data_IF_534633910769
#
_entry.id   IF_534633910769
#
_cell.length_a   1.000
_cell.length_b   1.000
_cell.length_c   1.000
_cell.angle_alpha   90.00
_cell.angle_beta   90.00
_cell.angle_gamma   90.00
#
_symmetry.space_group_name_H-M   'P 1'
#
loop_
_entity.id
_entity.type
_entity.pdbx_description
1 polymer ?
#
# COMPACT_ATOMS: atom_id res chain seq x y z
N UNK A 1 -18.10 15.85 11.95
CA UNK A 1 -17.40 15.19 10.44
C UNK A 1 -17.99 15.45 9.00
N UNK A 2 -17.67 16.56 8.30
CA UNK A 2 -18.14 16.29 7.12
C UNK A 2 -18.39 15.18 6.09
N UNK A 3 -18.79 14.33 5.70
CA UNK A 3 -19.09 13.19 4.69
C UNK A 3 -18.34 14.46 3.35
N UNK A 4 -17.40 14.44 3.36
CA UNK A 4 -16.81 14.68 2.07
C UNK A 4 -17.36 14.03 0.81
N UNK A 5 -18.06 14.66 0.12
CA UNK A 5 -19.05 14.06 -1.52
C UNK A 5 -17.68 13.04 -1.95
N UNK A 6 -18.25 11.72 -2.25
CA UNK A 6 -17.25 10.86 -3.29
C UNK A 6 -17.38 11.51 -4.33
N UNK A 7 -16.47 11.40 -4.80
CA UNK A 7 -16.52 12.06 -6.26
C UNK A 7 -16.39 10.04 -6.83
N UNK A 8 -18.00 9.88 -7.56
CA UNK A 8 -18.22 8.95 -8.61
C UNK A 8 -17.51 8.94 -9.42
N UNK A 9 -16.28 7.75 -9.33
CA UNK A 9 -15.63 7.70 -10.55
C UNK A 9 -16.05 6.25 -10.96
N UNK A 10 -16.31 6.87 -12.74
CA UNK A 10 -16.58 5.95 -13.59
C UNK A 10 -16.10 4.25 -13.25
N UNK A 11 -14.81 4.42 -12.63
CA UNK A 11 -14.18 3.00 -12.52
C UNK A 11 -13.26 3.19 -10.95
N UNK A 12 -12.73 2.47 -10.52
CA UNK A 12 -11.30 2.14 -9.70
C UNK A 12 -10.41 2.43 -10.23
N UNK A 13 -9.73 3.79 -9.07
CA UNK A 13 -8.17 4.38 -9.48
C UNK A 13 -7.40 2.70 -9.17
N UNK A 14 -6.42 2.80 -10.14
CA UNK A 14 -5.83 1.69 -10.29
C UNK A 14 -4.33 2.42 -9.97
N UNK A 15 -3.76 1.36 -8.65
CA UNK A 15 -2.52 2.42 -8.12
C UNK A 15 -1.25 0.99 -7.70
N UNK A 16 -0.13 1.04 -7.57
CA UNK A 16 0.78 0.57 -7.48
C UNK A 16 2.10 1.00 -6.60
N UNK A 17 2.48 0.35 -5.72
CA UNK A 17 3.88 0.92 -5.07
C UNK A 17 5.22 0.09 -5.81
N UNK A 18 6.23 0.75 -6.93
CA UNK A 18 6.55 -0.01 -7.22
C UNK A 18 8.03 0.54 -7.69
N UNK A 19 9.22 -0.85 -7.28
CA UNK A 19 10.79 -0.68 -7.53
C UNK A 19 11.26 -1.58 -8.11
N UNK A 20 12.50 -1.44 -8.69
CA UNK A 20 12.97 -2.38 -9.13
C UNK A 20 13.97 -3.33 -8.41
N UNK A 21 14.03 -2.79 -6.78
CA UNK A 21 14.69 -3.72 -6.12
C UNK A 21 13.57 -4.62 -4.81
N UNK A 22 14.00 -5.82 -4.62
CA UNK A 22 13.16 -6.16 -3.42
C UNK A 22 13.65 -5.66 -2.37
N UNK A 23 12.89 -5.98 -1.16
CA UNK A 23 13.13 -5.59 0.37
C UNK A 23 12.48 -4.27 0.55
N UNK A 24 11.93 -3.19 -0.54
CA UNK A 24 12.11 -1.86 -0.18
C UNK A 24 10.70 -1.83 -0.06
N UNK A 25 10.12 -2.76 0.45
CA UNK A 25 8.82 -2.13 1.47
C UNK A 25 7.32 -2.30 0.70
N UNK A 26 7.08 -2.75 -0.48
CA UNK A 26 6.68 -2.89 -1.38
C UNK A 26 4.80 -2.93 -1.30
N UNK A 27 5.00 -4.26 -0.65
CA UNK A 27 4.05 -5.10 -0.02
C UNK A 27 3.78 -4.27 1.40
N UNK A 28 4.35 -3.54 2.11
CA UNK A 28 4.34 -2.88 3.45
C UNK A 28 3.58 -2.16 3.37
N UNK A 29 4.14 -0.99 2.34
CA UNK A 29 3.48 0.36 2.53
C UNK A 29 1.60 0.03 1.26
N UNK A 30 1.68 -0.52 0.59
CA UNK A 30 0.69 -1.45 -0.56
C UNK A 30 -0.30 -1.64 1.10
N UNK A 31 -0.28 -2.66 1.98
CA UNK A 31 -0.96 -3.09 2.51
C UNK A 31 -1.64 -1.94 3.81
N UNK A 32 -0.26 -1.66 4.01
CA UNK A 32 -0.80 0.14 5.60
C UNK A 32 -1.46 1.22 4.88
N UNK A 33 -1.26 1.59 3.59
CA UNK A 33 -1.90 2.54 2.86
C UNK A 33 -3.46 1.64 2.45
N UNK A 34 -3.50 0.73 1.67
CA UNK A 34 -4.62 0.03 1.52
C UNK A 34 -6.00 -0.14 3.13
N UNK A 35 -5.05 -0.79 4.06
CA UNK A 35 -6.05 -0.67 5.19
C UNK A 35 -6.45 0.42 5.98
N UNK A 36 -5.55 1.40 6.05
CA UNK A 36 -6.16 2.91 6.04
C UNK A 36 -6.94 3.16 5.79
N UNK A 37 -7.07 3.47 4.02
CA UNK A 37 -7.81 3.84 3.42
C UNK A 37 -9.26 3.11 3.75
N UNK A 38 -9.23 1.74 3.96
CA UNK A 38 -10.24 0.98 3.97
C UNK A 38 -11.20 1.40 5.39
N UNK A 39 -10.51 1.10 6.33
CA UNK A 39 -11.06 0.89 7.66
C UNK A 39 -10.99 2.33 8.47
N UNK A 40 -9.58 3.32 7.94
CA UNK A 40 -10.24 4.78 8.93
C UNK A 40 -10.58 5.62 7.63
N UNK A 41 -10.67 5.79 6.76
CA UNK A 41 -11.00 6.66 5.78
C UNK A 41 -12.15 6.46 4.90
N UNK A 42 -12.83 5.08 5.04
CA UNK A 42 -13.85 4.29 4.66
C UNK A 42 -14.14 4.70 3.42
N UNK A 43 -13.04 4.06 2.13
CA UNK A 43 -13.08 4.01 0.86
C UNK A 43 -12.78 2.35 0.71
N UNK A 44 -13.56 2.06 -0.60
CA UNK A 44 -13.63 0.60 -0.58
C UNK A 44 -12.54 0.16 -1.35
N UNK A 45 -11.77 -0.48 -1.12
CA UNK A 45 -10.42 -1.01 -1.60
C UNK A 45 -10.34 -2.30 -1.46
N UNK A 46 -9.48 -2.77 -3.14
CA UNK A 46 -8.88 -3.77 -3.09
C UNK A 46 -7.33 -4.18 -3.27
N UNK A 47 -7.11 -5.55 -2.82
CA UNK A 47 -5.11 -5.87 -3.15
C UNK A 47 -5.58 -6.51 -4.33
N UNK A 48 -4.81 -6.51 -5.27
CA UNK A 48 -4.31 -7.48 -6.35
C UNK A 48 -2.94 -8.15 -6.30
N UNK A 49 -2.51 -9.35 -5.84
CA UNK A 49 -1.43 -9.72 -5.41
C UNK A 49 -0.68 -10.14 -6.55
N UNK A 50 0.14 -9.51 -7.31
CA UNK A 50 0.89 -10.20 -8.53
C UNK A 50 2.42 -10.23 -8.00
N UNK A 51 2.75 -10.58 -6.89
CA UNK A 51 4.01 -11.09 -7.02
C UNK A 51 4.58 -12.55 -6.69
N UNK A 52 4.05 -12.75 -7.62
CA UNK A 52 4.05 -14.36 -7.72
C UNK A 52 5.36 -14.91 -7.98
N UNK A 53 5.88 -16.10 -7.27
CA UNK A 53 4.98 -16.87 -6.48
C UNK A 53 5.14 -16.69 -5.24
N UNK A 54 5.51 -15.57 -4.62
CA UNK A 54 5.80 -15.28 -3.35
C UNK A 54 4.11 -15.03 -2.09
N UNK A 55 3.67 -14.22 -3.25
CA UNK A 55 1.89 -13.72 -2.94
C UNK A 55 2.27 -13.35 -1.28
N UNK A 56 2.97 -12.09 -1.40
CA UNK A 56 2.95 -12.17 0.42
C UNK A 56 1.80 -11.07 0.94
N UNK A 57 0.90 -10.38 0.05
CA UNK A 57 -0.31 -9.71 0.31
C UNK A 57 -1.18 -10.75 0.64
N UNK A 58 -1.57 -11.93 -0.34
CA UNK A 58 -1.83 -12.76 -0.07
C UNK A 58 -1.57 -14.03 1.50
N UNK A 59 -0.71 -14.16 1.49
CA UNK A 59 -0.28 -14.92 2.87
C UNK A 59 -0.22 -14.33 4.07
N UNK A 60 -0.06 -12.94 4.32
CA UNK A 60 -0.53 -11.76 5.03
C UNK A 60 -2.38 -12.05 5.47
N UNK A 61 -2.85 -12.35 4.37
CA UNK A 61 -4.62 -12.48 4.39
C UNK A 61 -4.70 -13.57 4.85
N UNK A 62 -4.30 -14.54 4.74
CA UNK A 62 -4.31 -15.79 5.07
C UNK A 62 -4.25 -16.12 6.64
N UNK A 63 -2.96 -15.83 6.80
CA UNK A 63 -2.44 -15.58 8.48
C UNK A 63 -3.25 -14.95 9.07
N UNK A 64 -3.94 -13.54 8.83
CA UNK A 64 -4.69 -12.98 9.48
C UNK A 64 -5.96 -12.80 9.89
N UNK A 65 -6.64 -14.04 8.80
CA UNK A 65 -8.14 -14.52 8.99
C UNK A 65 -7.62 -15.44 10.15
N UNK A 66 -6.78 -15.95 9.99
CA UNK A 66 -6.34 -17.78 10.71
C UNK A 66 -6.20 -16.91 12.61
N UNK A 67 -5.62 -15.46 12.29
CA UNK A 67 -5.71 -15.14 13.68
C UNK A 67 -7.14 -14.54 14.44
N UNK A 68 -7.37 -13.60 13.28
CA UNK A 68 -9.00 -13.36 13.82
C UNK A 68 -9.91 -14.66 14.36
N UNK A 69 -9.78 -15.63 13.55
CA UNK A 69 -10.77 -16.44 13.69
C UNK A 69 -10.10 -17.47 15.22
N UNK A 70 -9.48 -17.63 15.37
CA UNK A 70 -9.13 -18.41 16.67
C UNK A 70 -8.54 -17.31 17.62
N UNK A 71 -8.64 -16.58 18.31
CA UNK A 71 -8.58 -15.66 19.22
C UNK A 71 -9.88 -14.56 19.36
N UNK A 72 -10.38 -15.07 20.78
CA UNK A 72 -11.20 -14.13 20.87
C UNK A 72 -11.50 -12.43 20.94
N UNK A 73 -10.22 -12.48 21.32
CA UNK A 73 -10.10 -10.85 21.40
C UNK A 73 -10.29 -10.69 19.78
N UNK A 74 -9.64 -11.32 18.96
CA UNK A 74 -9.67 -10.23 17.88
C UNK A 74 -10.60 -10.47 17.15
N UNK A 75 -11.34 -11.76 17.65
CA UNK A 75 -12.95 -11.97 17.20
C UNK A 75 -13.42 -10.84 17.50
N UNK A 76 -13.57 -10.28 18.40
CA UNK A 76 -14.45 -9.22 19.51
C UNK A 76 -14.28 -7.88 18.57
N UNK A 77 -12.50 -7.45 18.36
CA UNK A 77 -12.19 -6.29 17.91
C UNK A 77 -12.41 -6.34 16.37
N UNK A 78 -13.02 -7.07 15.62
CA UNK A 78 -12.97 -7.44 14.39
C UNK A 78 -14.70 -7.06 14.14
N UNK A 79 -15.70 -7.84 15.10
CA UNK A 79 -16.83 -7.45 15.20
C UNK A 79 -17.58 -5.85 15.63
N UNK A 80 -16.65 -5.38 16.43
CA UNK A 80 -17.13 -4.02 16.77
C UNK A 80 -16.46 -3.24 15.76
N UNK A 81 -15.24 -3.32 14.95
CA UNK A 81 -14.96 -2.50 14.17
C UNK A 81 -15.66 -2.32 12.56
N UNK A 82 -16.24 -3.84 12.30
CA UNK A 82 -17.32 -4.02 11.15
C UNK A 82 -18.49 -3.21 11.20
N UNK A 83 -19.01 -3.44 12.23
CA UNK A 83 -20.00 -2.74 13.25
C UNK A 83 -20.04 -1.08 12.50
N UNK A 84 -18.99 -0.60 13.49
CA UNK A 84 -18.76 1.05 13.20
C UNK A 84 -18.55 1.52 11.83
N UNK A 85 -17.96 0.66 10.96
CA UNK A 85 -17.80 1.17 9.33
C UNK A 85 -18.82 0.61 8.70
N UNK A 86 -19.71 -0.47 8.81
CA UNK A 86 -21.03 -0.57 8.00
C UNK A 86 -20.01 -1.71 7.23
N UNK A 87 -18.96 -2.31 6.74
CA UNK A 87 -18.37 -2.76 6.03
C UNK A 87 -17.07 -4.20 6.73
N UNK A 88 -17.37 -5.12 5.99
CA UNK A 88 -16.31 -6.27 6.12
C UNK A 88 -15.03 -5.84 5.95
N UNK A 89 -14.14 -7.11 5.66
CA UNK A 89 -12.45 -6.89 4.98
C UNK A 89 -12.66 -6.83 3.50
N UNK A 90 -11.88 -5.78 2.96
CA UNK A 90 -11.53 -5.71 1.88
C UNK A 90 -10.72 -6.80 0.80
N UNK A 91 -11.17 -7.08 -0.19
CA UNK A 91 -10.60 -8.15 -0.92
C UNK A 91 -9.17 -8.28 -1.52
N UNK A 92 -8.61 -9.04 -0.90
CA UNK A 92 -7.37 -9.79 -1.75
C UNK A 92 -7.43 -10.48 -2.36
N UNK A 93 -7.18 -10.12 -3.14
CA UNK A 93 -7.06 -11.58 -4.65
C UNK A 93 -5.29 -11.87 -5.33
N UNK A 94 -5.17 -13.00 -5.81
CA UNK A 94 -3.93 -13.44 -6.33
C UNK A 94 -4.05 -13.30 -7.87
N UNK A 95 -3.30 -13.36 -8.58
CA UNK A 95 -3.41 -13.28 -9.75
C UNK A 95 -1.43 -12.91 -10.55
N UNK A 96 -1.34 -13.81 -12.03
CA UNK A 96 -0.19 -13.33 -12.71
C UNK A 96 -0.20 -11.79 -13.49
N UNK A 97 0.58 -11.03 -13.42
CA UNK A 97 0.55 -10.07 -14.03
C UNK A 97 -0.05 -9.84 -15.62
N UNK A 98 -0.25 -10.92 -16.27
CA UNK A 98 -0.68 -11.01 -17.45
C UNK A 98 -2.41 -10.82 -17.50
N UNK A 99 -2.55 -11.34 -15.82
CA UNK A 99 -4.48 -11.25 -15.87
C UNK A 99 -4.92 -10.72 -15.08
N UNK A 100 -4.01 -9.44 -14.50
CA UNK A 100 -4.50 -8.85 -13.63
C UNK A 100 -5.66 -7.95 -13.51
N UNK A 101 -5.61 -6.93 -14.71
CA UNK A 101 -6.64 -6.18 -15.46
C UNK A 101 -8.02 -6.68 -15.48
N UNK A 102 -7.96 -8.04 -16.36
CA UNK A 102 -9.38 -8.80 -16.46
C UNK A 102 -9.54 -9.09 -15.06
N UNK A 103 -8.90 -9.95 -13.45
CA UNK A 103 -9.48 -9.61 -12.56
C UNK A 103 -10.23 -8.46 -12.05
N UNK A 104 -9.02 -7.41 -12.24
CA UNK A 104 -9.61 -6.07 -11.67
C UNK A 104 -11.01 -5.73 -11.49
N UNK A 105 -10.93 -5.75 -13.45
CA UNK A 105 -12.62 -5.70 -13.45
C UNK A 105 -13.64 -6.85 -13.58
N UNK A 106 -13.47 -7.75 -13.27
CA UNK A 106 -14.20 -8.42 -12.82
C UNK A 106 -14.69 -8.17 -11.06
N UNK A 107 -13.57 -8.22 -10.29
CA UNK A 107 -13.67 -7.30 -8.75
C UNK A 107 -14.37 -6.87 -9.23
N UNK A 108 -14.38 -5.98 -9.57
CA UNK A 108 -15.00 -4.45 -9.95
C UNK A 108 -16.67 -4.51 -10.00
N UNK A 109 -16.88 -5.57 -11.00
CA UNK A 109 -18.10 -6.24 -11.14
C UNK A 109 -19.01 -6.34 -9.93
N UNK A 110 -18.35 -7.18 -9.49
CA UNK A 110 -18.50 -8.03 -8.36
C UNK A 110 -19.15 -7.72 -7.05
N UNK A 111 -18.08 -6.58 -6.47
CA UNK A 111 -18.28 -5.68 -5.39
C UNK A 111 -18.99 -4.15 -5.86
N UNK A 112 -19.16 -3.98 -6.89
CA UNK A 112 -19.98 -3.11 -7.69
C UNK A 112 -19.77 -1.32 -7.09
N UNK A 113 -18.98 -1.20 -5.64
CA UNK A 113 -18.51 0.12 -5.40
C UNK A 113 -16.86 -0.14 -4.95
N UNK A 114 -15.84 -0.62 -5.93
CA UNK A 114 -14.69 -0.02 -5.93
C UNK A 114 -13.78 1.29 -5.81
N UNK A 115 -13.50 1.84 -5.08
CA UNK A 115 -12.77 3.26 -5.05
C UNK A 115 -11.50 3.18 -5.80
N UNK A 116 -11.10 2.00 -5.29
CA UNK A 116 -9.25 1.91 -5.68
C UNK A 116 -8.58 0.54 -5.50
N UNK A 117 -7.73 0.26 -6.30
CA UNK A 117 -7.58 -1.42 -6.87
C UNK A 117 -6.00 -0.90 -6.43
N UNK A 118 -5.61 -1.58 -5.79
CA UNK A 118 -4.15 -1.65 -5.15
C UNK A 118 -3.30 -3.41 -5.63
N UNK A 119 -2.16 -3.09 -6.51
CA UNK A 119 -1.35 -3.55 -7.42
C UNK A 119 -0.33 -4.07 -6.20
N UNK A 120 0.24 -5.02 -5.86
CA UNK A 120 1.41 -5.67 -5.30
C UNK A 120 2.20 -6.26 -6.33
N UNK A 121 3.36 -5.65 -6.86
CA UNK A 121 4.04 -6.20 -8.05
C UNK A 121 5.20 -7.06 -7.18
N UNK A 122 6.02 -7.81 -8.26
CA UNK A 122 7.32 -8.12 -7.93
C UNK A 122 8.42 -7.00 -8.05
N UNK A 123 9.20 -7.68 -7.36
CA UNK A 123 10.62 -6.52 -7.01
C UNK A 123 11.29 -6.75 -8.54
N UNK A 124 11.42 -7.54 -9.41
CA UNK A 124 12.18 -7.73 -10.91
C UNK A 124 11.26 -7.08 -12.12
N UNK A 125 11.46 -5.72 -12.71
CA UNK A 125 10.49 -5.07 -13.56
C UNK A 125 11.19 -5.54 -15.24
N UNK A 126 12.38 -7.12 -15.08
CA UNK A 126 12.52 -7.55 -16.12
C UNK A 126 11.52 -8.48 -16.83
N UNK A 127 10.19 -8.51 -16.46
CA UNK A 127 9.03 -9.25 -17.10
C UNK A 127 8.23 -8.14 -17.80
N UNK A 128 8.19 -8.28 -19.65
CA UNK A 128 7.05 -7.62 -19.98
C UNK A 128 5.79 -7.96 -19.87
N UNK A 129 5.35 -8.66 -19.09
CA UNK A 129 3.96 -8.57 -18.28
C UNK A 129 3.69 -7.62 -17.18
N UNK A 130 4.87 -7.72 -16.39
CA UNK A 130 4.66 -6.52 -15.79
C UNK A 130 4.73 -5.18 -16.04
N UNK A 131 5.41 -4.40 -16.54
CA UNK A 131 5.91 -3.25 -17.79
C UNK A 131 4.42 -3.26 -17.69
N UNK A 132 3.81 -3.98 -18.91
CA UNK A 132 2.77 -3.63 -19.44
C UNK A 132 1.32 -3.31 -18.21
N UNK A 133 1.31 -4.26 -17.57
CA UNK A 133 0.52 -3.97 -15.70
C UNK A 133 1.17 -2.70 -15.51
N UNK A 134 2.16 -2.83 -15.08
CA UNK A 134 2.76 -0.36 -14.82
C UNK A 134 1.98 0.18 -15.72
N UNK A 135 2.01 -0.03 -17.07
CA UNK A 135 1.54 0.99 -18.04
C UNK A 135 -0.74 0.94 -17.96
N UNK A 136 -0.81 0.25 -16.94
CA UNK A 136 -2.02 0.45 -16.84
C UNK A 136 -2.63 1.30 -15.59
N UNK A 137 -1.92 1.27 -14.77
CA UNK A 137 -1.65 1.90 -13.47
C UNK A 137 -2.16 3.50 -14.28
N UNK A 138 -3.05 3.85 -12.99
CA UNK A 138 -3.19 5.35 -12.74
C UNK A 138 -2.04 5.93 -12.06
N UNK A 139 -1.94 5.54 -11.12
CA UNK A 139 -0.77 6.39 -9.98
C UNK A 139 0.49 5.01 -9.94
N UNK A 140 1.74 5.20 -9.99
CA UNK A 140 2.67 4.48 -9.57
C UNK A 140 3.36 5.65 -8.39
N UNK A 141 3.67 4.78 -7.02
CA UNK A 141 4.73 5.94 -6.36
C UNK A 141 6.06 4.66 -6.22
N UNK A 142 6.72 5.39 -6.19
CA UNK A 142 7.91 4.26 -6.02
C UNK A 142 8.63 4.73 -5.08
N UNK A 143 8.53 3.99 -3.45
CA UNK A 143 9.43 4.08 -2.70
C UNK A 143 10.99 3.95 -2.37
N UNK A 144 11.76 5.12 -2.33
CA UNK A 144 12.92 5.26 -2.43
C UNK A 144 13.89 4.81 -0.71
N UNK A 145 14.39 4.19 -0.89
CA UNK A 145 15.70 3.90 0.79
C UNK A 145 16.37 4.70 -0.11
N UNK A 146 17.15 5.35 0.92
CA UNK A 146 18.68 5.86 0.79
C UNK A 146 20.37 5.26 0.98
N UNK A 147 19.56 4.54 -0.50
CA UNK A 147 20.85 3.37 -0.56
C UNK A 147 21.06 4.14 -2.08
N UNK A 148 22.43 3.97 -2.60
CA UNK A 148 23.11 4.19 -3.94
C UNK A 148 22.31 3.50 -5.09
N UNK A 149 22.22 2.36 -5.26
CA UNK A 149 22.32 1.05 -6.10
C UNK A 149 20.73 1.42 -5.81
N UNK A 150 19.83 1.45 -4.84
CA UNK A 150 18.12 1.23 -5.59
C UNK A 150 17.96 2.43 -6.15
N UNK A 151 18.49 3.69 -5.63
CA UNK A 151 18.32 4.96 -6.33
C UNK A 151 18.08 4.83 -7.81
N UNK A 152 19.52 4.49 -8.31
CA UNK A 152 20.04 4.53 -9.86
C UNK A 152 18.93 4.09 -10.55
N UNK A 153 18.33 3.08 -9.65
CA UNK A 153 17.51 2.12 -10.45
C UNK A 153 15.87 2.23 -11.02
N UNK A 154 15.05 3.32 -9.66
CA UNK A 154 14.13 3.67 -9.18
C UNK A 154 13.80 5.05 -9.89
N UNK A 155 14.87 5.92 -10.81
CA UNK A 155 14.50 7.27 -11.59
C UNK A 155 13.54 6.69 -12.65
N UNK A 156 13.86 5.79 -13.23
CA UNK A 156 12.89 5.46 -14.75
C UNK A 156 11.42 5.38 -14.99
N UNK A 157 10.71 4.95 -13.76
CA UNK A 157 9.51 4.27 -13.84
C UNK A 157 8.29 5.02 -13.50
N UNK A 158 8.97 6.08 -12.38
CA UNK A 158 7.84 6.59 -11.37
C UNK A 158 7.40 8.21 -11.88
N UNK A 159 5.89 8.52 -11.61
CA UNK A 159 5.61 9.76 -11.52
C UNK A 159 5.97 10.32 -10.31
N UNK A 160 5.74 9.46 -8.89
CA UNK A 160 6.07 9.78 -7.15
C UNK A 160 6.83 8.90 -6.96
N UNK A 161 7.71 9.62 -5.95
CA UNK A 161 8.29 9.08 -4.57
C UNK A 161 8.35 9.10 -3.58
N UNK A 162 8.93 7.71 -2.52
CA UNK A 162 8.37 7.64 -1.48
C UNK A 162 10.22 7.99 -0.68
N UNK A 163 10.50 8.89 0.45
CA UNK A 163 11.66 8.80 0.98
C UNK A 163 12.30 8.27 2.09
N UNK A 164 12.72 7.71 2.41
CA UNK A 164 13.07 8.11 3.77
C UNK A 164 14.31 8.78 4.01
N UNK A 165 14.07 9.19 5.63
CA UNK A 165 14.43 10.43 6.19
C UNK A 165 15.50 10.09 7.16
N UNK A 166 16.03 8.83 7.16
CA UNK A 166 16.63 8.88 8.43
C UNK A 166 18.03 8.45 8.15
N UNK A 167 18.55 8.42 6.55
CA UNK A 167 19.59 8.66 6.35
C UNK A 167 19.83 10.15 6.28
N UNK A 168 19.86 11.12 7.06
CA UNK A 168 19.95 12.71 6.84
C UNK A 168 21.60 12.09 6.45
N UNK A 169 21.67 12.14 5.14
CA UNK A 169 23.12 12.09 4.67
C UNK A 169 23.36 13.29 3.86
N UNK A 170 24.15 13.84 2.93
CA UNK A 170 24.44 14.78 1.83
C UNK A 170 24.07 13.74 0.68
N UNK A 171 23.94 12.58 0.58
CA UNK A 171 22.85 12.33 -0.24
C UNK A 171 21.82 12.22 -0.89
N UNK A 172 21.06 12.83 0.44
CA UNK A 172 19.73 12.85 0.52
C UNK A 172 19.27 14.23 -0.86
N UNK A 173 20.07 14.98 -0.02
CA UNK A 173 20.12 16.49 -0.46
C UNK A 173 20.59 16.51 -2.53
N UNK A 174 21.46 15.59 -2.24
CA UNK A 174 22.25 15.20 -3.80
C UNK A 174 20.71 14.70 -4.86
N UNK A 175 20.42 13.52 -4.25
CA UNK A 175 19.23 13.20 -4.84
C UNK A 175 18.47 13.85 -5.05
N UNK A 176 17.92 14.97 -3.64
CA UNK A 176 16.79 15.81 -3.98
C UNK A 176 16.52 16.87 -5.02
N UNK A 177 18.05 17.01 -4.96
CA UNK A 177 18.80 18.04 -6.71
C UNK A 177 18.46 17.55 -7.59
N UNK A 178 18.63 15.83 -8.17
CA UNK A 178 18.67 15.54 -8.61
C UNK A 178 16.49 15.01 -9.66
N UNK A 179 16.45 14.67 -8.65
CA UNK A 179 14.69 14.64 -8.88
C UNK A 179 13.93 16.14 -9.08
N UNK A 180 14.57 16.74 -8.89
CA UNK A 180 14.00 18.34 -9.29
C UNK A 180 14.37 18.61 -10.51
N UNK A 181 15.67 18.29 -10.94
CA UNK A 181 16.19 18.60 -12.22
C UNK A 181 15.17 17.68 -13.14
N UNK A 182 15.34 16.29 -12.93
CA UNK A 182 14.44 15.80 -13.94
C UNK A 182 12.55 16.12 -13.47
N UNK A 183 12.05 16.97 -13.06
CA UNK A 183 10.73 17.80 -12.67
C UNK A 183 9.87 15.75 -12.16
N UNK A 184 10.67 15.50 -11.50
CA UNK A 184 10.12 14.30 -10.86
C UNK A 184 9.22 14.63 -9.55
N UNK A 185 7.85 14.25 -9.55
CA UNK A 185 7.32 15.03 -8.04
C UNK A 185 7.47 13.87 -7.17
N UNK A 186 7.87 14.32 -6.00
CA UNK A 186 8.77 13.88 -4.79
C UNK A 186 6.81 13.78 -3.66
N UNK A 187 7.07 13.21 -3.19
CA UNK A 187 6.05 13.20 -2.23
C UNK A 187 6.74 14.09 -0.36
N UNK A 188 5.95 14.67 0.00
CA UNK A 188 6.27 15.42 1.37
C UNK A 188 6.56 14.60 1.80
N UNK A 189 6.03 13.56 2.56
CA UNK A 189 5.91 12.67 3.84
C UNK A 189 7.26 11.38 3.36
N UNK A 190 7.92 11.63 4.70
CA UNK A 190 9.26 10.24 4.68
C UNK A 190 8.31 8.98 6.22
N UNK A 191 8.56 8.08 5.42
CA UNK A 191 8.82 6.91 6.33
C UNK A 191 9.62 6.73 7.31
N UNK A 192 9.53 6.78 9.04
CA UNK A 192 10.51 6.55 9.36
C UNK A 192 11.11 5.34 9.83
N UNK A 193 12.19 4.74 9.50
CA UNK A 193 12.85 3.38 9.10
C UNK A 193 12.45 2.75 10.61
N UNK A 194 11.78 2.42 11.17
CA UNK A 194 11.23 1.64 12.21
C UNK A 194 11.15 0.32 12.50
N UNK A 195 11.79 -0.63 13.35
CA UNK A 195 11.79 -1.75 13.39
C UNK A 195 10.42 -2.36 13.10
N UNK A 196 9.52 -1.60 13.64
CA UNK A 196 7.91 -2.22 13.51
C UNK A 196 7.29 -2.61 12.21
N UNK A 197 8.15 -1.99 11.20
CA UNK A 197 7.97 -2.35 9.97
C UNK A 197 8.25 -3.92 9.72
N UNK A 198 9.20 -4.36 10.33
CA UNK A 198 9.99 -5.63 10.25
C UNK A 198 9.59 -6.45 10.77
N UNK A 199 9.09 -6.17 12.29
CA UNK A 199 8.80 -7.35 13.41
C UNK A 199 7.09 -6.98 13.33
N UNK A 200 6.48 -7.80 13.08
CA UNK A 200 5.18 -8.19 13.19
C UNK A 200 5.27 -8.84 14.62
N UNK A 201 3.92 -8.22 14.84
CA UNK A 201 3.66 -8.60 16.66
C UNK A 201 4.33 -9.03 17.93
N UNK A 202 4.91 -8.58 18.73
CA UNK A 202 5.26 -8.88 19.68
C UNK A 202 4.38 -10.13 20.75
N UNK A 203 4.54 -10.41 21.41
CA UNK A 203 4.00 -12.06 21.94
C UNK A 203 3.02 -11.24 22.91
N UNK A 204 2.88 -10.18 23.61
CA UNK A 204 2.09 -9.50 24.22
C UNK A 204 0.63 -8.74 23.31
N UNK A 205 -0.77 -8.94 23.62
CA UNK A 205 -2.05 -8.60 22.95
C UNK A 205 -1.64 -7.09 23.17
N UNK A 206 -0.95 -6.37 22.23
CA UNK A 206 -0.60 -5.32 21.58
C UNK A 206 -1.19 -4.80 19.98
N UNK A 207 -2.15 -3.85 19.84
CA UNK A 207 -2.13 -3.63 18.87
C UNK A 207 -1.99 -3.79 17.17
N UNK A 208 -2.06 -4.15 15.97
CA UNK A 208 -2.24 -4.51 15.03
C UNK A 208 -1.56 -3.50 14.21
N UNK A 209 -0.22 -3.68 13.87
CA UNK A 209 0.66 -2.33 13.10
C UNK A 209 0.18 -2.76 11.62
N UNK A 210 0.52 -3.78 11.11
CA UNK A 210 0.05 -4.41 9.58
C UNK A 210 -0.22 -5.59 9.55
N UNK A 211 -1.77 -5.04 8.87
CA UNK A 211 -2.58 -6.04 8.75
C UNK A 211 -3.67 -5.95 7.67
N UNK A 212 -4.26 -6.82 7.13
CA UNK A 212 -5.10 -6.66 6.06
C UNK A 212 -6.58 -7.03 6.36
N UNK A 213 -6.86 -7.08 8.03
CA UNK A 213 -7.74 -7.56 8.74
C UNK A 213 -8.38 -6.11 9.11
N UNK A 214 -7.17 -5.23 9.78
CA UNK A 214 -7.51 -4.29 11.38
C UNK A 214 -6.70 -3.13 10.47
N UNK A 215 -6.98 -1.92 10.87
CA UNK A 215 -6.72 -0.53 10.21
C UNK A 215 -4.79 -0.73 11.36
N UNK A 216 -4.19 -0.21 11.03
CA UNK A 216 -2.94 0.22 11.95
C UNK A 216 -3.04 1.10 13.75
N UNK A 217 -2.95 0.42 14.08
CA UNK A 217 -3.61 0.85 15.54
C UNK A 217 -2.84 2.24 15.89
N UNK A 218 -3.72 3.09 16.39
CA UNK A 218 -3.71 4.60 16.51
C UNK A 218 -2.19 4.33 17.25
N UNK A 219 -1.66 3.69 18.42
CA UNK A 219 -0.40 4.05 19.06
C UNK A 219 0.69 3.31 18.48
N UNK A 220 0.44 2.52 17.47
CA UNK A 220 1.55 2.42 16.56
C UNK A 220 1.95 3.31 15.30
N UNK A 221 1.09 3.60 15.17
CA UNK A 221 0.56 4.66 13.88
C UNK A 221 1.89 5.91 14.37
N UNK A 222 1.88 6.31 15.89
CA UNK A 222 2.25 7.81 16.19
C UNK A 222 4.15 7.42 15.49
N UNK A 223 4.19 8.44 15.28
CA UNK A 223 5.85 8.84 14.65
C UNK A 223 6.27 8.09 13.81
N UNK A 224 5.35 6.96 12.62
CA UNK A 224 5.64 6.08 11.84
C UNK A 224 5.40 7.31 10.71
N UNK A 225 4.36 7.81 10.26
CA UNK A 225 4.15 9.03 9.53
C UNK A 225 3.29 8.33 8.13
N UNK A 226 2.59 6.52 8.52
CA UNK A 226 1.52 6.11 7.69
C UNK A 226 0.38 7.03 7.69
N UNK A 227 -0.12 7.00 8.53
CA UNK A 227 -1.43 8.09 8.20
C UNK A 227 -0.99 9.36 7.31
N UNK A 228 -0.32 9.96 7.78
CA UNK A 228 0.03 10.94 6.68
C UNK A 228 0.85 10.56 5.74
N UNK A 229 1.03 9.69 5.34
CA UNK A 229 1.13 9.45 3.89
C UNK A 229 0.28 8.61 2.59
N UNK A 230 -0.44 7.98 4.39
CA UNK A 230 -1.81 7.47 3.64
C UNK A 230 -2.73 8.79 2.74
N UNK A 231 -3.00 9.77 4.05
CA UNK A 231 -3.63 11.28 3.45
C UNK A 231 -2.85 12.06 2.15
N UNK A 232 -1.72 12.00 1.97
CA UNK A 232 -0.79 12.56 1.18
C UNK A 232 -1.41 11.70 -0.06
N UNK A 233 -1.05 10.23 -0.41
CA UNK A 233 -1.70 9.46 -1.32
C UNK A 233 -2.72 9.83 -2.08
N UNK A 234 -3.72 9.85 -0.98
CA UNK A 234 -5.16 9.71 -0.88
C UNK A 234 -5.50 11.51 -2.02
N UNK A 235 -5.14 12.22 -1.16
CA UNK A 235 -4.73 13.40 -2.22
C UNK A 235 -4.80 13.59 -3.24
N UNK A 236 -3.69 12.43 -3.55
CA UNK A 236 -3.52 12.20 -5.26
C UNK A 236 -3.93 11.87 -6.11
N UNK A 237 -4.82 10.51 -5.59
CA UNK A 237 -5.35 9.66 -6.08
C UNK A 237 -6.36 10.08 -6.38
N UNK A 238 -7.37 10.45 -5.91
CA UNK A 238 -8.73 11.43 -5.23
C UNK A 238 -8.76 12.12 -5.96
N UNK A 239 -7.85 12.52 -7.18
CA UNK A 239 -7.77 13.68 -8.53
C UNK A 239 -8.59 13.00 -9.55
#
# INVERSE_FOLDING_TARGET
MQKEKKVGLNRPKYVAFSTQKGGAGKTTITVLVASYLHYVRNYNVAIIDCDYPQYSASDLRKRDKEKMLSDEYYQMMASEMFEHIGKGIYPVAESKASDAIGLAERMTKKEGSLDFIFFDLPGTINNTSVISLLAEMDYVFCPIIADNVVMKSSIIFTERFLMDRREKSELYDAWSAVLKELDVPVLKTVLSNMLRFRKEQGEARKGVFRSTVFPPDKTLLKGSNVDILADEVLSIISK
#
